data_IF_254835717476
#
_entry.id   IF_254835717476
#
_cell.length_a   1.000
_cell.length_b   1.000
_cell.length_c   1.000
_cell.angle_alpha   90.00
_cell.angle_beta   90.00
_cell.angle_gamma   90.00
#
_symmetry.space_group_name_H-M   'P 1'
#
loop_
_entity.id
_entity.type
_entity.pdbx_description
1 polymer ?
#
# COMPACT_ATOMS: atom_id res chain seq x y z
N UNK A 1 17.83 0.44 -5.76
CA UNK A 1 17.90 -1.05 -5.53
C UNK A 1 16.83 -1.80 -6.33
N UNK A 2 16.40 -3.66 -6.19
CA UNK A 2 15.10 -3.78 -6.54
C UNK A 2 14.05 -3.09 -5.89
N UNK A 3 12.87 -3.59 -5.89
CA UNK A 3 11.80 -2.87 -5.54
C UNK A 3 10.90 -4.24 -5.61
N UNK A 4 10.13 -4.09 -4.58
CA UNK A 4 8.58 -5.01 -4.80
C UNK A 4 7.89 -4.72 -4.70
N UNK A 5 7.11 -4.79 -5.98
CA UNK A 5 5.53 -3.94 -6.49
C UNK A 5 4.66 -5.24 -6.30
N UNK A 6 3.46 -4.71 -5.47
CA UNK A 6 2.68 -5.89 -5.40
C UNK A 6 0.64 -4.94 -5.76
N UNK A 7 -0.12 -5.39 -5.98
CA UNK A 7 -1.56 -5.29 -5.77
C UNK A 7 -2.32 -5.65 -4.80
N UNK A 8 -3.03 -5.20 -3.97
CA UNK A 8 -3.92 -5.50 -2.75
C UNK A 8 -5.14 -5.25 -3.14
N UNK A 9 -6.52 -6.08 -3.31
CA UNK A 9 -7.64 -5.91 -3.47
C UNK A 9 -8.67 -6.16 -1.96
N UNK A 10 -9.75 -5.06 -1.66
CA UNK A 10 -10.49 -5.15 -0.95
C UNK A 10 -10.99 -4.02 -0.36
N UNK A 11 -12.35 -3.64 0.14
CA UNK A 11 -13.05 -2.87 0.49
C UNK A 11 -12.30 -1.48 1.06
N UNK A 12 -12.16 -0.49 0.33
CA UNK A 12 -11.50 0.93 1.17
C UNK A 12 -9.75 0.56 1.41
N UNK A 13 -9.51 -0.39 0.28
CA UNK A 13 -8.07 -0.97 0.49
C UNK A 13 -7.31 0.43 -0.11
N UNK A 14 -7.49 0.88 -0.61
CA UNK A 14 -6.40 2.50 -0.70
C UNK A 14 -6.09 3.35 0.31
N UNK A 15 -7.23 3.62 0.97
CA UNK A 15 -7.51 4.07 2.38
C UNK A 15 -6.93 3.43 3.55
N UNK A 16 -7.55 2.37 3.39
CA UNK A 16 -6.86 0.97 4.76
C UNK A 16 -5.13 1.19 4.75
N UNK A 17 -4.74 1.12 3.55
CA UNK A 17 -3.49 0.97 3.30
C UNK A 17 -2.67 1.65 3.49
N UNK A 18 -3.24 3.08 3.08
CA UNK A 18 -2.32 4.51 3.75
C UNK A 18 -1.82 4.60 4.91
N UNK A 19 -3.57 4.47 5.66
CA UNK A 19 -3.52 4.36 7.23
C UNK A 19 -2.53 3.21 7.77
N UNK A 20 -1.99 2.05 7.19
CA UNK A 20 -1.25 1.07 7.95
C UNK A 20 -0.13 1.04 7.84
N UNK A 21 0.45 2.03 6.32
CA UNK A 21 1.85 2.45 6.27
C UNK A 21 2.07 3.34 6.95
N UNK A 22 1.16 4.77 7.09
CA UNK A 22 1.25 5.35 8.16
C UNK A 22 1.66 7.20 7.42
N UNK A 23 1.77 8.00 7.92
CA UNK A 23 2.17 9.15 7.75
C UNK A 23 3.43 9.07 6.59
N UNK A 24 3.52 10.30 5.44
CA UNK A 24 4.52 10.28 4.75
C UNK A 24 5.76 10.57 5.59
N UNK A 25 6.15 11.67 6.70
CA UNK A 25 7.12 11.69 7.17
C UNK A 25 6.99 10.44 8.71
N UNK A 26 8.32 9.81 8.87
CA UNK A 26 7.92 8.90 10.19
C UNK A 26 7.84 9.37 11.19
N UNK A 27 8.38 10.88 11.08
CA UNK A 27 8.47 11.85 12.46
C UNK A 27 7.07 12.14 13.39
N UNK A 28 6.16 11.77 11.96
CA UNK A 28 4.70 12.25 12.71
C UNK A 28 3.77 10.62 11.99
N UNK A 29 4.28 9.51 12.01
CA UNK A 29 3.81 7.79 11.88
C UNK A 29 3.63 7.67 13.58
N UNK A 30 2.40 7.40 13.47
CA UNK A 30 2.16 6.60 14.92
C UNK A 30 2.92 4.98 15.04
N UNK A 31 2.99 5.02 16.27
CA UNK A 31 3.97 3.38 16.10
C UNK A 31 2.54 1.94 15.72
N UNK A 32 2.69 0.47 15.58
CA UNK A 32 2.09 0.49 15.09
C UNK A 32 1.55 0.33 13.50
N UNK A 33 2.20 1.72 13.25
CA UNK A 33 2.08 1.88 11.31
C UNK A 33 3.29 1.59 10.91
N UNK A 34 3.58 0.88 9.67
CA UNK A 34 4.77 0.55 9.18
C UNK A 34 5.95 1.37 8.88
N UNK A 35 5.81 2.66 8.92
CA UNK A 35 6.78 4.38 9.06
C UNK A 35 6.75 4.40 10.25
N UNK A 36 5.89 4.42 11.08
CA UNK A 36 6.26 4.71 12.69
C UNK A 36 6.92 3.42 13.31
N UNK A 37 7.10 2.27 12.97
CA UNK A 37 7.55 0.91 13.59
C UNK A 37 9.14 1.02 13.13
N UNK A 38 9.34 1.40 11.63
CA UNK A 38 10.36 1.27 11.04
C UNK A 38 11.42 2.29 10.41
N UNK A 39 10.88 3.40 9.88
CA UNK A 39 11.25 3.90 9.27
C UNK A 39 11.59 5.49 10.25
N UNK A 40 12.77 6.27 9.74
CA UNK A 40 13.48 7.44 10.69
C UNK A 40 12.99 8.68 10.11
N UNK A 41 14.23 8.71 8.49
CA UNK A 41 13.99 9.51 7.45
C UNK A 41 12.87 9.65 6.48
N UNK A 42 12.47 10.67 6.18
CA UNK A 42 11.92 10.49 5.27
C UNK A 42 11.72 10.34 3.46
N UNK A 43 13.33 10.51 3.11
CA UNK A 43 13.96 9.83 1.69
C UNK A 43 14.46 8.70 2.41
N UNK A 44 13.75 7.64 3.63
CA UNK A 44 13.81 6.78 3.64
C UNK A 44 13.03 5.47 4.42
N UNK A 45 11.85 6.27 4.46
CA UNK A 45 10.27 5.63 4.39
C UNK A 45 9.98 4.27 4.25
N UNK A 46 10.67 3.44 3.76
CA UNK A 46 10.29 2.02 3.66
C UNK A 46 9.46 1.32 2.62
N UNK A 47 8.28 2.28 2.86
CA UNK A 47 7.33 1.92 1.61
C UNK A 47 6.54 2.82 0.63
N UNK A 48 5.81 2.78 0.00
CA UNK A 48 4.75 3.16 -0.87
C UNK A 48 3.57 2.84 -1.07
N UNK A 49 2.56 3.65 -1.04
CA UNK A 49 1.11 3.56 -1.21
C UNK A 49 0.33 4.38 -1.87
N UNK A 50 -0.60 3.82 -3.13
CA UNK A 50 -1.11 5.22 -3.84
C UNK A 50 -2.23 6.07 -2.81
N UNK A 51 -2.15 7.01 -2.74
CA UNK A 51 -2.90 7.87 -2.41
C UNK A 51 -4.84 8.07 -2.77
N UNK A 52 -4.95 7.63 -3.77
CA UNK A 52 -6.46 7.94 -4.40
C UNK A 52 -7.14 6.70 -4.89
N UNK A 53 -7.83 6.19 -5.06
CA UNK A 53 -8.34 5.71 -6.52
C UNK A 53 -7.81 5.90 -7.95
N UNK A 54 -7.91 6.61 -8.28
CA UNK A 54 -7.28 7.37 -9.56
C UNK A 54 -6.28 7.37 -9.85
N UNK A 55 -4.76 7.52 -8.37
CA UNK A 55 -3.73 7.13 -8.62
C UNK A 55 -3.37 5.75 -8.71
N UNK A 56 -3.81 4.91 -7.97
CA UNK A 56 -4.17 3.66 -8.02
C UNK A 56 -4.31 2.82 -9.18
N UNK A 57 -5.01 3.34 -9.93
CA UNK A 57 -5.39 2.74 -11.41
C UNK A 57 -3.97 2.93 -12.23
N UNK A 58 -3.89 4.02 -12.14
CA UNK A 58 -2.78 4.80 -12.84
C UNK A 58 -1.63 3.76 -12.50
N UNK A 59 -1.26 3.66 -11.34
CA UNK A 59 0.42 2.75 -10.83
C UNK A 59 0.12 1.56 -11.25
N UNK A 60 -1.31 1.12 -10.84
CA UNK A 60 -1.16 -0.65 -11.60
C UNK A 60 -1.63 -0.64 -12.91
N UNK A 61 -1.79 0.10 -13.96
CA UNK A 61 -1.42 0.38 -15.05
C UNK A 61 -0.42 0.23 -15.95
N UNK A 62 0.66 0.93 -15.15
CA UNK A 62 1.84 1.23 -14.97
C UNK A 62 2.85 0.30 -14.78
N UNK A 63 2.67 -0.20 -13.53
CA UNK A 63 3.81 -1.13 -12.68
C UNK A 63 2.97 -3.11 -13.67
N UNK A 64 2.27 -2.90 -13.68
CA UNK A 64 1.61 -4.74 -14.10
C UNK A 64 0.40 -4.66 -15.36
N UNK A 65 1.17 -4.12 -16.58
CA UNK A 65 0.32 -3.98 -17.92
C UNK A 65 -0.30 -5.37 -18.23
N UNK A 66 -0.13 -6.08 -17.80
CA UNK A 66 -0.76 -7.23 -17.98
C UNK A 66 -1.82 -7.90 -17.44
N UNK A 67 -2.09 -6.67 -16.15
CA UNK A 67 -3.22 -7.04 -15.12
C UNK A 67 -2.98 -7.93 -13.95
N UNK A 68 -3.95 -7.51 -12.77
CA UNK A 68 -3.80 -8.34 -12.35
C UNK A 68 -4.33 -10.05 -12.22
N UNK A 69 -3.38 -11.11 -11.23
CA UNK A 69 -4.34 -12.55 -11.05
C UNK A 69 -5.22 -12.49 -10.51
N UNK A 70 -6.41 -12.59 -10.78
CA UNK A 70 -7.42 -12.71 -10.40
C UNK A 70 -7.74 -14.31 -9.45
N UNK A 71 -8.73 -14.03 -8.52
CA UNK A 71 -8.48 -15.74 -7.58
C UNK A 71 -10.00 -15.12 -6.61
N UNK A 72 -10.40 -15.84 -5.52
CA UNK A 72 -11.46 -15.55 -4.59
C UNK A 72 -10.74 -16.40 -2.96
N UNK A 73 -10.90 -15.36 -2.59
CA UNK A 73 -10.15 -16.12 -1.09
C UNK A 73 -11.41 -17.05 -0.21
N UNK A 74 -11.10 -18.15 -0.10
CA UNK A 74 -12.07 -18.89 0.48
C UNK A 74 -12.80 -18.37 2.02
N UNK A 75 -12.26 -17.25 2.87
CA UNK A 75 -12.61 -16.50 3.77
C UNK A 75 -13.50 -15.65 3.48
N UNK A 76 -13.45 -15.01 1.55
CA UNK A 76 -14.23 -13.45 1.53
C UNK A 76 -15.49 -13.65 1.94
N UNK A 77 -16.23 -14.79 2.21
CA UNK A 77 -18.13 -14.60 2.81
C UNK A 77 -18.06 -14.42 4.65
N UNK A 78 -16.55 -14.12 5.06
CA UNK A 78 -16.47 -14.25 6.26
C UNK A 78 -15.90 -12.70 6.63
N UNK A 79 -15.16 -12.28 5.59
CA UNK A 79 -14.18 -11.05 5.98
C UNK A 79 -15.36 -9.89 5.24
#
# INVERSE_FOLDING_TARGET
GPVVAMIWEGKNVVLTGRKIIGATNPAQSEPGTIRGDFAIDIGRNVIHGSDSVDSANKEIALWFPEGPANWQSSLHKWI
#
